data_IF_035572830687
#
_entry.id   IF_035572830687
#
_cell.length_a   1.000
_cell.length_b   1.000
_cell.length_c   1.000
_cell.angle_alpha   90.00
_cell.angle_beta   90.00
_cell.angle_gamma   90.00
#
_symmetry.space_group_name_H-M   'P 1'
#
loop_
_entity.id
_entity.type
_entity.pdbx_description
1 polymer ?
#
# COMPACT_ATOMS: atom_id res chain seq x y z
N UNK A 1 31.83 -8.18 -34.60
CA UNK A 1 30.28 -8.05 -34.17
C UNK A 1 30.00 -7.87 -32.94
N UNK A 2 28.85 -7.28 -32.49
CA UNK A 2 28.79 -6.26 -31.00
C UNK A 2 28.14 -7.46 -30.78
N UNK A 3 27.61 -7.32 -29.00
CA UNK A 3 27.23 -8.71 -28.65
C UNK A 3 25.65 -7.76 -28.60
N UNK A 4 25.14 -7.01 -29.15
CA UNK A 4 23.98 -6.38 -29.58
C UNK A 4 23.24 -7.03 -30.95
N UNK A 5 24.56 -7.26 -31.95
CA UNK A 5 24.32 -7.68 -32.94
C UNK A 5 24.27 -8.88 -32.88
N UNK A 6 25.37 -10.33 -32.28
CA UNK A 6 25.11 -11.19 -32.13
C UNK A 6 23.58 -11.70 -31.50
N UNK A 7 22.90 -10.69 -30.10
CA UNK A 7 21.55 -10.98 -29.80
C UNK A 7 20.77 -10.93 -30.90
N UNK A 8 21.04 -9.74 -32.14
CA UNK A 8 19.82 -9.65 -33.02
C UNK A 8 19.93 -11.17 -33.86
N UNK A 9 20.91 -11.09 -34.09
CA UNK A 9 20.98 -12.70 -34.87
C UNK A 9 20.34 -13.49 -34.04
N UNK A 10 20.38 -14.00 -33.06
CA UNK A 10 19.58 -15.12 -32.58
C UNK A 10 18.48 -15.02 -32.05
N UNK A 11 17.58 -13.82 -32.12
CA UNK A 11 16.97 -13.63 -32.51
C UNK A 11 16.04 -13.75 -33.84
N UNK A 12 16.62 -13.93 -34.83
CA UNK A 12 16.09 -14.08 -36.26
C UNK A 12 15.98 -12.89 -36.77
N UNK A 13 17.24 -11.81 -36.56
CA UNK A 13 17.41 -10.59 -37.34
C UNK A 13 15.95 -9.59 -37.92
N UNK A 14 16.11 -9.18 -38.88
CA UNK A 14 15.27 -8.20 -39.67
C UNK A 14 13.30 -8.97 -39.35
N UNK A 15 13.48 -10.44 -39.24
CA UNK A 15 12.56 -11.65 -39.47
C UNK A 15 11.72 -11.80 -38.19
N UNK A 16 12.62 -11.09 -36.84
CA UNK A 16 12.17 -11.83 -35.75
C UNK A 16 11.19 -10.98 -35.43
N UNK A 17 10.58 -10.75 -33.90
CA UNK A 17 9.65 -9.89 -33.24
C UNK A 17 10.47 -8.48 -32.93
N UNK A 18 11.48 -8.58 -33.12
CA UNK A 18 11.94 -6.84 -32.86
C UNK A 18 11.63 -6.13 -33.87
N UNK A 19 11.99 -6.63 -35.57
CA UNK A 19 11.51 -5.78 -36.77
C UNK A 19 13.44 -5.17 -37.00
N UNK A 20 13.32 -3.92 -38.02
CA UNK A 20 14.04 -3.67 -38.43
C UNK A 20 15.14 -3.03 -37.97
N UNK A 21 16.38 -2.46 -37.44
CA UNK A 21 16.58 -1.49 -36.85
C UNK A 21 16.45 -0.22 -37.35
N UNK A 22 15.88 0.81 -36.05
CA UNK A 22 15.60 2.31 -36.65
C UNK A 22 16.98 2.99 -36.34
N UNK A 23 17.95 2.96 -35.51
CA UNK A 23 18.87 3.37 -35.27
C UNK A 23 20.15 2.57 -35.46
N UNK A 24 21.31 3.48 -35.59
CA UNK A 24 22.74 2.64 -35.41
C UNK A 24 22.36 2.13 -33.71
N UNK A 25 23.46 1.27 -33.57
CA UNK A 25 24.07 0.90 -32.37
C UNK A 25 24.41 2.29 -31.84
N UNK A 26 24.33 2.70 -30.65
CA UNK A 26 24.74 3.97 -29.82
C UNK A 26 25.57 3.58 -28.67
N UNK A 27 26.06 4.49 -27.89
CA UNK A 27 26.65 4.01 -26.40
C UNK A 27 25.13 4.71 -25.52
N UNK A 28 25.17 4.14 -24.48
CA UNK A 28 24.08 4.90 -23.69
C UNK A 28 24.27 6.34 -23.13
N UNK A 29 22.94 6.88 -22.90
CA UNK A 29 23.25 8.24 -22.17
C UNK A 29 24.08 8.36 -20.82
N UNK A 30 24.14 7.01 -20.06
CA UNK A 30 24.64 7.18 -18.56
C UNK A 30 26.31 6.49 -19.00
N UNK A 31 26.44 6.51 -19.95
CA UNK A 31 28.08 6.17 -20.54
C UNK A 31 28.66 4.79 -20.18
N UNK A 32 27.56 4.08 -19.97
CA UNK A 32 28.33 2.42 -19.60
C UNK A 32 28.21 1.31 -20.63
N UNK A 33 26.74 1.22 -21.40
CA UNK A 33 26.08 0.51 -22.08
C UNK A 33 26.30 0.75 -23.39
N UNK A 34 25.77 0.24 -24.34
CA UNK A 34 25.43 0.20 -25.58
C UNK A 34 23.91 -0.49 -25.79
N UNK A 35 22.95 0.23 -26.72
CA UNK A 35 22.23 -0.14 -27.24
C UNK A 35 21.52 0.31 -29.05
N UNK A 36 20.58 -0.33 -29.02
CA UNK A 36 19.92 -0.08 -30.38
C UNK A 36 18.41 -0.67 -30.29
N UNK A 37 17.99 0.67 -30.98
CA UNK A 37 16.17 0.77 -30.67
C UNK A 37 15.62 -0.21 -32.57
N UNK A 38 14.84 -1.04 -32.31
CA UNK A 38 13.95 -2.18 -33.30
C UNK A 38 12.85 -1.22 -33.79
N UNK A 39 12.08 -1.55 -34.80
CA UNK A 39 10.91 -1.25 -34.74
C UNK A 39 9.56 -1.40 -34.04
N UNK A 40 9.80 -2.76 -32.91
CA UNK A 40 8.96 -2.99 -32.02
C UNK A 40 9.76 -3.22 -30.72
N UNK A 41 11.05 -2.87 -30.71
CA UNK A 41 11.50 -3.40 -29.23
C UNK A 41 13.01 -2.59 -29.28
N UNK A 42 13.51 -2.94 -28.13
CA UNK A 42 15.05 -2.54 -28.28
C UNK A 42 15.75 -3.64 -27.66
N UNK A 43 17.61 -3.45 -28.23
CA UNK A 43 18.69 -4.64 -27.37
C UNK A 43 19.28 -3.40 -26.94
N UNK A 44 19.50 -3.73 -25.04
CA UNK A 44 20.59 -2.99 -23.99
C UNK A 44 21.69 -4.20 -23.91
N UNK A 45 22.64 -3.47 -24.08
CA UNK A 45 24.00 -4.35 -23.80
C UNK A 45 24.59 -3.61 -22.30
N UNK A 46 25.22 -3.97 -21.19
CA UNK A 46 25.96 -3.79 -20.55
C UNK A 46 27.38 -4.30 -20.16
N UNK A 47 28.36 -4.14 -19.72
CA UNK A 47 29.57 -5.10 -18.75
C UNK A 47 28.88 -6.32 -18.42
N UNK A 48 28.23 -6.02 -17.20
CA UNK A 48 28.11 -6.54 -16.27
C UNK A 48 26.48 -7.27 -16.36
N UNK A 49 25.35 -6.68 -17.24
CA UNK A 49 24.08 -7.69 -17.79
C UNK A 49 24.65 -8.54 -18.71
N UNK A 50 25.23 -8.02 -19.86
CA UNK A 50 25.44 -8.26 -21.12
C UNK A 50 23.92 -8.04 -22.33
N UNK A 51 23.51 -8.47 -23.30
CA UNK A 51 22.66 -7.77 -24.01
C UNK A 51 21.48 -8.57 -23.80
N UNK A 52 20.33 -7.73 -23.87
CA UNK A 52 19.01 -8.68 -23.46
C UNK A 52 18.37 -7.33 -24.34
N UNK A 53 17.15 -8.04 -24.63
CA UNK A 53 15.77 -7.62 -25.48
C UNK A 53 14.60 -6.68 -24.29
N UNK A 54 14.12 -5.69 -25.02
CA UNK A 54 12.91 -5.44 -23.96
C UNK A 54 11.89 -4.91 -25.03
N UNK A 55 10.76 -5.55 -25.01
CA UNK A 55 10.03 -5.01 -26.22
C UNK A 55 8.56 -4.52 -25.50
N UNK A 56 7.71 -4.49 -26.38
CA UNK A 56 5.88 -3.99 -26.39
C UNK A 56 6.17 -2.83 -25.25
N UNK A 57 4.84 -3.40 -24.21
CA UNK A 57 4.28 -2.63 -23.00
C UNK A 57 5.15 -2.51 -21.82
N UNK A 58 6.44 -3.40 -21.89
CA UNK A 58 7.75 -3.44 -20.87
C UNK A 58 8.12 -2.26 -21.55
N UNK A 59 8.51 -2.44 -22.16
CA UNK A 59 9.62 -1.93 -23.22
C UNK A 59 8.84 -0.32 -22.79
N UNK A 60 7.65 0.10 -22.91
CA UNK A 60 7.01 1.43 -22.78
C UNK A 60 7.19 1.51 -21.59
N UNK A 61 7.27 0.77 -20.85
CA UNK A 61 7.13 1.33 -19.03
C UNK A 61 8.58 1.62 -18.60
N UNK A 62 9.78 0.97 -19.00
CA UNK A 62 10.91 1.35 -18.53
C UNK A 62 11.30 2.32 -19.26
N UNK A 63 10.83 2.75 -20.65
CA UNK A 63 11.03 3.98 -21.07
C UNK A 63 10.40 5.51 -20.55
N UNK A 64 9.06 5.22 -19.75
CA UNK A 64 8.82 6.14 -19.33
C UNK A 64 9.24 6.37 -17.88
N UNK A 65 10.06 5.26 -17.34
CA UNK A 65 10.47 5.61 -15.80
C UNK A 65 12.34 6.31 -16.25
N UNK A 66 12.97 6.41 -17.47
CA UNK A 66 13.80 6.92 -18.17
C UNK A 66 14.66 6.08 -18.31
N UNK A 67 14.74 4.78 -18.89
CA UNK A 67 15.63 3.74 -19.35
C UNK A 67 16.71 3.10 -18.36
N UNK A 68 17.86 2.88 -19.01
CA UNK A 68 18.64 3.06 -18.27
C UNK A 68 19.46 3.84 -17.23
N UNK A 69 18.94 5.32 -17.03
CA UNK A 69 19.59 6.15 -15.99
C UNK A 69 18.08 5.85 -14.37
N UNK A 70 16.71 5.12 -15.07
CA UNK A 70 16.06 4.77 -14.02
C UNK A 70 16.29 4.19 -12.74
N UNK A 71 15.77 3.98 -11.91
CA UNK A 71 16.26 3.07 -10.49
C UNK A 71 16.25 1.49 -11.03
N UNK A 72 15.34 1.05 -11.85
CA UNK A 72 15.76 -0.16 -12.82
C UNK A 72 17.19 -0.66 -13.22
N UNK A 73 17.71 0.46 -13.57
CA UNK A 73 19.08 -0.22 -14.46
C UNK A 73 18.65 -1.08 -16.24
N UNK A 74 19.56 -1.64 -16.23
CA UNK A 74 19.65 -2.20 -17.15
C UNK A 74 18.56 -3.27 -17.28
N UNK A 75 18.55 -3.97 -18.22
CA UNK A 75 17.52 -5.78 -18.69
C UNK A 75 18.85 -6.38 -18.23
N UNK A 76 18.64 -7.21 -17.03
CA UNK A 76 19.18 -8.90 -17.10
C UNK A 76 18.57 -10.23 -17.41
N UNK A 77 17.26 -9.67 -17.68
CA UNK A 77 16.82 -11.11 -18.92
C UNK A 77 16.26 -10.86 -19.98
N UNK A 78 15.60 -11.17 -21.06
CA UNK A 78 15.01 -10.43 -22.22
C UNK A 78 13.78 -10.72 -21.40
N UNK A 79 12.37 -10.75 -22.53
CA UNK A 79 11.22 -10.56 -22.29
C UNK A 79 10.85 -11.75 -21.93
N UNK A 80 10.32 -12.54 -21.07
CA UNK A 80 9.94 -13.98 -21.15
C UNK A 80 8.26 -14.11 -20.55
N UNK A 81 7.98 -15.10 -21.09
CA UNK A 81 6.68 -15.80 -20.60
C UNK A 81 6.63 -16.04 -19.11
N UNK A 82 5.74 -15.56 -18.32
CA UNK A 82 5.96 -15.57 -16.63
C UNK A 82 5.02 -17.34 -16.89
N UNK A 83 5.69 -17.98 -15.67
CA UNK A 83 6.16 -19.42 -15.55
C UNK A 83 4.12 -19.56 -15.59
N UNK A 84 3.16 -18.86 -14.92
CA UNK A 84 1.81 -19.30 -15.09
C UNK A 84 1.44 -19.33 -16.68
N UNK A 85 1.99 -18.80 -17.94
CA UNK A 85 1.62 -18.56 -18.60
C UNK A 85 0.72 -17.59 -19.06
N UNK A 86 0.56 -16.55 -18.37
CA UNK A 86 -0.55 -15.01 -18.54
C UNK A 86 -0.06 -14.10 -18.89
N UNK A 87 0.91 -13.93 -18.45
CA UNK A 87 1.95 -12.77 -18.30
C UNK A 87 3.19 -12.36 -18.91
N UNK A 88 4.18 -11.68 -18.76
CA UNK A 88 5.03 -11.62 -19.46
C UNK A 88 6.15 -10.72 -19.00
N UNK A 89 7.24 -10.88 -18.73
CA UNK A 89 8.29 -10.08 -17.72
C UNK A 89 9.77 -9.50 -18.51
N UNK A 90 10.44 -8.73 -17.54
CA UNK A 90 11.93 -8.68 -17.69
C UNK A 90 12.30 -8.34 -16.35
N UNK A 91 13.27 -9.35 -15.26
CA UNK A 91 14.12 -8.71 -14.30
C UNK A 91 15.08 -7.06 -15.22
N UNK A 92 15.50 -6.39 -14.65
CA UNK A 92 16.07 -5.20 -14.21
C UNK A 92 17.05 -5.23 -13.17
N UNK A 93 18.20 -4.51 -13.37
CA UNK A 93 19.17 -5.24 -12.07
C UNK A 93 18.84 -4.19 -11.07
N UNK A 94 17.83 -3.02 -10.77
CA UNK A 94 17.41 -2.37 -9.49
C UNK A 94 15.37 -3.26 -9.32
N UNK A 95 15.39 -4.49 -10.55
CA UNK A 95 13.44 -4.20 -10.51
C UNK A 95 13.53 -5.53 -10.93
N UNK A 96 11.64 -5.61 -11.74
CA UNK A 96 11.60 -6.09 -12.32
C UNK A 96 10.22 -5.39 -12.97
N UNK A 97 9.74 -5.72 -14.50
CA UNK A 97 8.43 -4.90 -14.66
C UNK A 97 7.66 -6.19 -15.29
N UNK A 98 5.93 -6.55 -14.68
CA UNK A 98 5.55 -7.35 -15.24
C UNK A 98 4.30 -7.06 -16.13
N UNK A 99 3.89 -7.61 -17.19
CA UNK A 99 2.68 -6.91 -17.63
C UNK A 99 1.58 -8.35 -18.13
N UNK A 100 0.41 -7.87 -17.88
CA UNK A 100 -0.75 -8.57 -18.08
C UNK A 100 -1.78 -8.00 -19.04
N UNK A 101 -2.52 -8.93 -20.12
CA UNK A 101 -3.49 -8.36 -20.71
C UNK A 101 -4.53 -7.61 -19.76
N UNK A 102 -4.58 -7.94 -18.69
CA UNK A 102 -6.02 -6.98 -17.51
C UNK A 102 -5.18 -5.96 -16.87
N UNK A 103 -3.78 -5.84 -16.16
CA UNK A 103 -3.36 -5.08 -15.42
C UNK A 103 -2.40 -4.12 -15.90
N UNK A 104 -1.44 -4.00 -17.19
CA UNK A 104 -0.49 -3.52 -18.01
C UNK A 104 0.30 -3.81 -17.29
N UNK A 105 1.30 -3.19 -17.26
CA UNK A 105 3.12 -2.94 -17.06
C UNK A 105 3.78 -1.90 -15.91
N UNK A 106 3.37 -2.58 -15.16
CA UNK A 106 4.07 -2.02 -13.65
C UNK A 106 5.67 -2.86 -13.13
N UNK A 107 5.59 -2.04 -12.24
CA UNK A 107 7.15 -2.46 -11.59
C UNK A 107 7.27 -2.41 -10.18
N UNK A 108 8.19 -3.06 -9.95
CA UNK A 108 8.05 -3.74 -8.74
C UNK A 108 9.65 -3.73 -8.37
N UNK A 109 10.11 -3.29 -7.14
CA UNK A 109 11.63 -2.95 -6.63
C UNK A 109 11.98 -3.12 -5.53
N UNK A 110 13.72 -3.45 -5.28
CA UNK A 110 13.63 -3.19 -3.97
C UNK A 110 13.05 -4.44 -2.82
N UNK A 111 12.99 -3.83 -1.91
CA UNK A 111 12.20 -4.99 -0.45
C UNK A 111 10.78 -5.61 -1.05
N UNK A 112 10.34 -4.69 -1.81
CA UNK A 112 8.97 -5.31 -2.22
C UNK A 112 8.71 -6.20 -3.42
N UNK A 113 10.03 -6.08 -4.12
CA UNK A 113 10.13 -7.32 -4.83
C UNK A 113 10.99 -8.71 -4.61
N UNK A 114 11.90 -8.14 -3.01
CA UNK A 114 12.30 -9.40 -2.85
C UNK A 114 11.40 -10.17 -1.55
N UNK A 115 10.09 -9.54 -1.61
CA UNK A 115 9.28 -10.09 -0.52
C UNK A 115 8.41 -10.64 -1.78
N UNK A 116 7.89 -9.96 -2.60
CA UNK A 116 6.88 -11.23 -3.99
C UNK A 116 7.87 -12.02 -4.39
N UNK A 117 8.73 -11.82 -4.30
CA UNK A 117 9.83 -12.82 -4.59
C UNK A 117 9.80 -14.09 -4.04
N UNK A 118 9.80 -13.85 -2.82
CA UNK A 118 9.99 -14.97 -1.69
C UNK A 118 8.31 -16.18 -1.55
N UNK A 119 7.60 -14.98 -1.72
CA UNK A 119 6.28 -15.65 -1.37
C UNK A 119 5.77 -16.14 -3.28
N UNK A 120 6.72 -16.48 -4.03
CA UNK A 120 6.64 -17.50 -5.61
C UNK A 120 5.85 -16.32 -6.32
N UNK A 121 6.24 -15.22 -6.21
CA UNK A 121 5.74 -14.15 -7.71
C UNK A 121 4.80 -14.45 -7.71
N UNK A 122 4.52 -14.38 -9.76
CA UNK A 122 2.81 -14.14 -9.66
C UNK A 122 1.72 -15.47 -8.98
N UNK A 123 2.72 -16.74 -9.14
CA UNK A 123 1.84 -17.45 -8.46
C UNK A 123 1.72 -17.12 -7.02
N UNK A 124 2.01 -16.39 -6.44
CA UNK A 124 1.59 -16.20 -4.62
C UNK A 124 0.36 -16.07 -4.74
N UNK A 125 -0.13 -16.23 -3.46
CA UNK A 125 -1.70 -15.57 -3.09
C UNK A 125 -1.80 -14.00 -4.05
N UNK A 126 -0.91 -13.50 -3.88
CA UNK A 126 -0.73 -12.59 -4.43
C UNK A 126 -1.27 -11.97 -5.83
N UNK A 127 -0.92 -12.67 -6.85
CA UNK A 127 -0.73 -12.48 -8.31
C UNK A 127 -0.62 -11.56 -8.61
N UNK A 128 -0.44 -10.89 -9.92
CA UNK A 128 0.27 -9.71 -10.74
C UNK A 128 0.40 -8.81 -9.85
N UNK A 129 1.19 -7.49 -10.22
CA UNK A 129 1.02 -6.14 -9.76
C UNK A 129 -0.23 -5.61 -10.77
N UNK A 130 -0.88 -4.54 -9.86
CA UNK A 130 -1.17 -3.61 -10.32
C UNK A 130 -1.02 -2.15 -10.32
N UNK A 131 -0.34 -1.77 -9.71
CA UNK A 131 0.49 -0.17 -9.10
C UNK A 131 2.06 -0.81 -9.44
N UNK A 132 2.73 0.45 -9.65
CA UNK A 132 3.73 0.33 -9.56
C UNK A 132 4.11 0.82 -8.38
N UNK A 133 5.34 1.10 -8.04
CA UNK A 133 5.75 1.14 -6.25
C UNK A 133 5.43 2.41 -5.77
N UNK A 134 4.63 3.01 -5.21
CA UNK A 134 4.37 4.46 -4.39
C UNK A 134 4.00 4.09 -3.17
N UNK A 135 4.33 5.79 -2.90
CA UNK A 135 4.65 6.19 -1.40
C UNK A 135 3.27 6.61 -0.62
N UNK A 136 2.98 6.27 0.56
CA UNK A 136 1.69 6.68 1.09
C UNK A 136 1.90 8.34 1.29
N UNK A 137 0.99 8.88 1.37
CA UNK A 137 0.43 10.63 1.30
C UNK A 137 1.73 10.97 2.15
N UNK A 138 2.01 10.39 3.93
CA UNK A 138 3.27 11.34 4.29
C UNK A 138 4.88 10.69 3.85
N UNK A 139 4.96 9.24 2.53
CA UNK A 139 5.83 9.12 3.05
C UNK A 139 6.53 8.00 3.36
N UNK A 140 5.86 7.77 4.93
CA UNK A 140 6.56 6.87 5.41
C UNK A 140 6.30 5.64 5.37
N UNK A 141 5.78 5.05 4.33
CA UNK A 141 5.49 3.64 3.58
C UNK A 141 5.20 3.99 2.18
N UNK A 142 5.68 2.69 1.51
CA UNK A 142 5.83 2.17 0.21
C UNK A 142 5.11 1.36 -0.28
N UNK A 143 4.53 1.16 -1.14
CA UNK A 143 3.60 -0.52 -1.36
C UNK A 143 4.00 -0.27 -3.28
N UNK A 144 3.33 -1.49 -3.19
CA UNK A 144 2.72 -2.47 -4.61
C UNK A 144 1.34 -2.68 -4.21
N UNK A 145 0.29 -2.45 -4.92
CA UNK A 145 -0.76 -3.27 -5.28
C UNK A 145 -0.59 -4.56 -6.36
N UNK A 146 -1.42 -5.87 -5.72
CA UNK A 146 -1.70 -6.83 -6.53
C UNK A 146 -2.43 -7.11 -6.81
N UNK A 147 -3.10 -8.06 -7.81
CA UNK A 147 -4.36 -8.76 -8.45
C UNK A 147 -5.30 -9.07 -6.58
N UNK A 148 -4.84 -9.44 -5.67
CA UNK A 148 -5.68 -9.89 -4.59
C UNK A 148 -5.06 -9.64 -3.07
N UNK A 149 -4.11 -8.56 -3.30
CA UNK A 149 -3.51 -7.99 -1.87
C UNK A 149 -2.43 -7.13 -2.25
N UNK A 150 -1.75 -6.39 -1.05
CA UNK A 150 -0.67 -5.64 -1.57
C UNK A 150 0.77 -5.87 -0.69
N UNK A 151 1.78 -5.45 -1.14
CA UNK A 151 3.15 -5.32 -0.50
C UNK A 151 3.36 -3.99 0.25
N UNK A 152 3.36 -3.99 1.41
CA UNK A 152 3.63 -2.75 2.08
C UNK A 152 5.07 -2.92 2.64
N UNK A 153 6.14 -1.80 2.74
CA UNK A 153 7.24 -1.49 2.99
C UNK A 153 7.40 0.38 3.87
N UNK A 154 7.84 -0.56 5.51
CA UNK A 154 8.43 0.75 6.10
C UNK A 154 9.96 0.34 6.43
N UNK A 155 10.81 1.58 6.98
CA UNK A 155 11.71 1.24 7.20
C UNK A 155 11.55 1.00 8.76
N UNK A 156 10.85 0.92 9.67
CA UNK A 156 10.51 0.10 11.14
C UNK A 156 9.68 -1.46 10.85
N UNK A 157 9.16 -1.71 9.67
CA UNK A 157 8.58 -2.99 9.69
C UNK A 157 9.37 -3.92 8.91
N UNK A 158 9.66 -3.10 7.46
CA UNK A 158 10.45 -3.76 6.57
C UNK A 158 9.24 -4.50 5.72
N UNK A 159 9.15 -5.28 4.56
CA UNK A 159 8.18 -5.72 3.47
C UNK A 159 7.74 -6.58 4.00
N UNK A 160 5.91 -5.94 4.32
CA UNK A 160 4.79 -7.47 4.44
C UNK A 160 4.19 -7.05 3.59
N UNK A 161 3.36 -8.57 3.44
CA UNK A 161 1.98 -8.78 2.51
C UNK A 161 0.81 -8.53 3.47
N UNK A 162 -0.27 -7.78 2.03
CA UNK A 162 -1.78 -7.77 2.91
C UNK A 162 -2.42 -8.49 1.83
N UNK A 163 -3.49 -9.43 2.78
CA UNK A 163 -4.76 -9.99 1.67
C UNK A 163 -6.22 -9.62 1.85
N UNK A 164 -6.23 -8.94 2.92
CA UNK A 164 -7.41 -8.14 3.56
C UNK A 164 -7.08 -6.93 4.19
N UNK A 165 -8.36 -6.39 4.21
CA UNK A 165 -8.24 -4.59 4.51
C UNK A 165 -9.48 -3.97 4.78
N UNK A 166 -9.54 -3.21 6.01
CA UNK A 166 -10.21 -2.52 6.75
C UNK A 166 -10.41 -1.20 5.51
N UNK A 167 -11.78 -0.78 5.84
CA UNK A 167 -12.04 0.35 4.56
C UNK A 167 -12.41 1.35 5.80
N UNK A 168 -12.38 2.54 5.86
CA UNK A 168 -11.99 4.00 6.80
C UNK A 168 -12.75 5.18 5.99
N UNK A 169 -13.50 5.70 6.66
CA UNK A 169 -14.05 6.72 6.19
C UNK A 169 -13.99 8.31 7.49
N UNK A 170 -13.43 9.19 6.97
CA UNK A 170 -13.13 10.29 7.88
C UNK A 170 -14.28 11.53 7.69
N UNK A 171 -14.91 11.78 8.73
CA UNK A 171 -16.13 12.89 8.86
C UNK A 171 -15.42 13.84 9.98
N UNK A 172 -15.06 15.22 9.48
CA UNK A 172 -14.41 15.85 10.36
C UNK A 172 -15.16 17.08 10.51
N UNK A 173 -15.63 17.32 11.77
CA UNK A 173 -16.12 18.28 12.35
C UNK A 173 -14.86 19.45 13.25
N UNK A 174 -14.18 19.14 13.31
CA UNK A 174 -13.06 20.07 14.19
C UNK A 174 -11.52 19.32 13.50
N UNK A 175 -11.03 20.21 12.90
CA UNK A 175 -9.30 19.30 12.01
C UNK A 175 -8.53 19.23 13.50
N UNK A 176 -7.83 18.07 13.44
CA UNK A 176 -6.99 17.12 14.66
C UNK A 176 -5.42 18.31 14.61
N UNK A 177 -5.10 18.22 15.65
CA UNK A 177 -3.35 19.08 16.38
C UNK A 177 -2.74 18.22 15.38
N UNK A 178 -2.98 16.88 15.47
CA UNK A 178 -2.01 15.46 14.57
C UNK A 178 -3.21 15.40 13.09
N UNK A 179 -1.91 15.67 12.07
CA UNK A 179 -3.18 15.75 10.91
C UNK A 179 -3.63 14.24 10.68
N UNK A 180 -4.76 14.52 10.16
CA UNK A 180 -5.81 13.41 9.49
C UNK A 180 -4.57 12.08 8.58
N UNK A 181 -3.68 12.48 7.89
CA UNK A 181 -2.77 11.38 6.88
C UNK A 181 -1.67 11.30 8.20
N UNK A 182 -1.12 11.94 9.07
CA UNK A 182 -0.36 11.21 10.18
C UNK A 182 -1.13 10.04 11.09
N UNK A 183 -2.43 10.53 11.13
CA UNK A 183 -2.94 9.50 11.76
C UNK A 183 -3.41 8.04 11.11
N UNK A 184 -3.46 8.31 9.77
CA UNK A 184 -4.05 7.87 9.47
C UNK A 184 -2.97 6.54 9.02
N UNK A 185 -1.38 7.35 8.74
CA UNK A 185 -0.42 6.27 8.44
C UNK A 185 0.49 5.64 9.57
N UNK A 186 0.26 6.32 10.80
CA UNK A 186 0.72 5.53 11.97
C UNK A 186 -0.44 4.36 12.03
N UNK A 187 -1.91 4.38 11.81
CA UNK A 187 -3.02 3.17 11.62
C UNK A 187 -2.19 2.53 10.63
N UNK A 188 -1.91 2.75 9.65
CA UNK A 188 -1.48 2.15 8.64
C UNK A 188 -0.34 0.89 9.14
N UNK A 189 0.42 1.82 9.67
CA UNK A 189 1.80 1.29 10.11
C UNK A 189 2.01 0.17 11.01
N UNK A 190 0.86 0.39 11.88
CA UNK A 190 0.55 -0.89 13.25
C UNK A 190 0.02 -1.97 12.29
N UNK A 191 -1.08 -1.84 12.00
CA UNK A 191 -2.16 -2.64 10.85
C UNK A 191 -1.47 -3.22 10.16
N UNK A 192 -0.28 -3.09 9.62
CA UNK A 192 0.37 -3.80 8.10
C UNK A 192 1.16 -5.07 9.04
N UNK A 193 1.80 -4.67 10.28
CA UNK A 193 2.19 -6.27 11.02
C UNK A 193 1.15 -7.12 11.57
N UNK A 194 0.06 -6.76 11.31
CA UNK A 194 -1.00 -7.75 11.38
C UNK A 194 -1.71 -8.06 9.71
N UNK A 195 -0.80 -7.94 8.83
CA UNK A 195 -1.40 -7.84 7.59
C UNK A 195 -2.39 -7.80 7.10
N UNK A 196 -3.06 -6.29 7.76
CA UNK A 196 -4.19 -5.96 7.37
C UNK A 196 -4.28 -4.98 7.11
N UNK A 197 -4.12 -4.26 5.37
CA UNK A 197 -4.35 -2.94 4.41
C UNK A 197 -5.34 -2.36 5.42
N UNK A 198 -5.36 -0.56 5.83
CA UNK A 198 -6.15 0.57 6.18
C UNK A 198 -6.14 1.04 4.76
N UNK A 199 -7.17 1.13 4.43
CA UNK A 199 -8.28 1.75 2.88
C UNK A 199 -8.85 2.86 3.34
N UNK A 200 -8.38 4.35 3.24
CA UNK A 200 -9.17 5.49 2.98
C UNK A 200 -9.96 5.47 1.98
N UNK A 201 -11.12 5.71 2.23
CA UNK A 201 -12.52 5.32 0.97
C UNK A 201 -12.96 6.61 1.11
N UNK A 202 -13.18 7.85 2.02
CA UNK A 202 -13.74 9.37 1.93
C UNK A 202 -13.14 9.96 2.95
N UNK A 203 -12.93 11.19 2.49
CA UNK A 203 -12.99 12.42 3.97
C UNK A 203 -13.95 13.25 3.66
N UNK A 204 -15.02 13.92 4.50
CA UNK A 204 -15.78 14.44 4.43
C UNK A 204 -16.07 15.55 5.37
N UNK A 205 -15.96 16.65 5.33
CA UNK A 205 -16.29 18.29 6.48
C UNK A 205 -17.22 18.34 6.86
N UNK A 206 -18.26 17.51 8.11
CA UNK A 206 -18.95 18.26 8.93
C UNK A 206 -19.86 19.89 9.32
N UNK A 207 -20.62 20.12 9.09
CA UNK A 207 -20.77 21.64 10.43
C UNK A 207 -22.26 21.09 11.21
N UNK A 208 -22.04 20.28 12.69
CA UNK A 208 -22.56 20.57 13.30
C UNK A 208 -22.37 20.96 14.20
N UNK A 209 -22.51 22.22 14.96
CA UNK A 209 -21.81 22.96 15.69
C UNK A 209 -21.81 22.69 17.08
N UNK A 210 -23.23 21.97 17.36
CA UNK A 210 -24.09 21.05 19.17
C UNK A 210 -23.02 20.06 19.05
N UNK A 211 -22.47 19.20 18.10
CA UNK A 211 -21.44 18.05 18.18
C UNK A 211 -20.39 18.20 18.37
N UNK A 212 -19.52 19.24 18.45
CA UNK A 212 -18.05 19.68 18.27
C UNK A 212 -17.78 18.95 19.49
N UNK A 213 -18.16 18.95 20.62
CA UNK A 213 -17.78 18.62 21.87
C UNK A 213 -19.15 17.29 22.43
N UNK A 214 -18.51 16.26 22.13
CA UNK A 214 -19.59 15.33 22.05
C UNK A 214 -19.64 14.36 23.15
N UNK A 215 -20.79 13.91 24.01
CA UNK A 215 -21.09 12.98 25.36
C UNK A 215 -20.73 12.31 24.46
N UNK A 216 -19.82 11.37 25.10
CA UNK A 216 -20.05 10.27 24.81
C UNK A 216 -19.94 8.99 25.72
N UNK A 217 -20.28 9.21 26.91
CA UNK A 217 -20.68 8.39 28.36
C UNK A 217 -19.83 8.01 28.57
N UNK A 218 -19.38 6.47 29.33
CA UNK A 218 -18.60 5.88 29.75
C UNK A 218 -17.49 5.11 28.90
N UNK A 219 -18.07 5.01 27.32
CA UNK A 219 -17.37 5.14 26.56
C UNK A 219 -17.17 2.68 26.80
N UNK A 220 -17.88 2.45 27.44
CA UNK A 220 -18.21 1.19 27.29
C UNK A 220 -19.17 -0.26 26.86
N UNK A 221 -19.50 0.63 25.11
CA UNK A 221 -20.43 -0.39 24.59
C UNK A 221 -21.64 0.25 24.72
N UNK A 222 -22.48 1.56 25.04
CA UNK A 222 -23.28 2.08 25.56
C UNK A 222 -23.22 3.14 24.64
N UNK A 223 -24.36 3.99 23.66
CA UNK A 223 -24.21 4.98 22.69
C UNK A 223 -24.93 5.98 23.64
N UNK A 224 -24.50 7.74 23.81
CA UNK A 224 -25.73 8.62 23.97
C UNK A 224 -26.40 9.09 23.15
N UNK A 225 -27.41 9.95 23.14
CA UNK A 225 -28.04 11.00 22.50
C UNK A 225 -27.13 11.34 21.05
N UNK A 226 -26.30 11.90 21.43
CA UNK A 226 -25.35 12.69 21.32
C UNK A 226 -23.99 11.70 20.11
N UNK A 227 -23.76 10.82 20.33
CA UNK A 227 -23.03 9.71 19.45
C UNK A 227 -24.15 9.17 18.38
N UNK A 228 -25.38 8.88 18.90
CA UNK A 228 -26.47 8.67 17.94
C UNK A 228 -27.28 9.43 16.96
N UNK A 229 -27.03 10.65 17.37
CA UNK A 229 -26.95 11.51 15.92
C UNK A 229 -25.92 11.59 15.12
N UNK A 230 -24.61 11.82 15.78
CA UNK A 230 -23.31 12.08 14.92
C UNK A 230 -23.13 11.35 13.70
N UNK A 231 -23.28 9.84 14.72
CA UNK A 231 -23.26 8.14 13.91
C UNK A 231 -24.53 8.17 12.61
N UNK A 232 -25.68 9.03 13.05
CA UNK A 232 -26.38 9.11 11.66
C UNK A 232 -25.90 9.72 10.53
N UNK A 233 -24.39 10.82 10.40
CA UNK A 233 -23.60 11.22 9.48
C UNK A 233 -23.15 10.29 8.57
N UNK A 234 -23.39 9.40 8.11
CA UNK A 234 -22.43 8.10 7.59
C UNK A 234 -22.80 8.05 6.38
N UNK A 235 -23.10 8.98 5.60
CA UNK A 235 -23.62 9.23 4.11
C UNK A 235 -22.65 8.46 3.60
N UNK A 236 -23.27 7.70 2.69
CA UNK A 236 -22.41 6.72 1.22
C UNK A 236 -21.37 5.92 2.29
N UNK A 237 -21.61 5.17 3.44
CA UNK A 237 -20.64 4.41 3.86
C UNK A 237 -21.42 3.25 3.68
N UNK A 238 -20.54 1.76 3.35
CA UNK A 238 -21.52 0.81 3.63
C UNK A 238 -21.09 0.27 4.91
N UNK A 239 -22.02 -0.96 5.00
CA UNK A 239 -22.39 -1.50 6.50
C UNK A 239 -21.11 -2.36 7.10
N UNK A 240 -20.53 -3.01 6.18
CA UNK A 240 -18.75 -3.76 6.43
C UNK A 240 -17.73 -2.06 6.92
N UNK A 241 -17.62 -1.18 6.39
CA UNK A 241 -16.98 0.18 6.50
C UNK A 241 -17.18 0.53 7.75
N UNK A 242 -16.04 1.37 8.20
CA UNK A 242 -16.01 1.91 9.34
C UNK A 242 -15.55 3.42 9.26
N UNK A 243 -16.17 4.20 10.18
CA UNK A 243 -15.78 5.90 10.30
C UNK A 243 -15.30 6.26 11.72
N UNK A 244 -14.59 7.06 11.13
CA UNK A 244 -14.09 7.47 12.09
C UNK A 244 -14.63 9.06 12.05
N UNK A 245 -14.79 9.49 13.29
CA UNK A 245 -15.58 11.57 13.44
C UNK A 245 -14.53 11.96 14.00
N UNK A 246 -14.02 13.21 14.13
CA UNK A 246 -12.92 14.11 14.57
C UNK A 246 -13.77 15.33 15.06
N UNK A 247 -13.69 15.69 16.25
CA UNK A 247 -14.76 16.73 17.16
C UNK A 247 -13.56 17.31 18.06
N UNK A 248 -14.31 18.26 18.09
CA UNK A 248 -13.05 19.44 19.44
C UNK A 248 -12.74 18.51 20.69
N UNK A 249 -13.82 17.82 21.55
CA UNK A 249 -13.58 17.06 22.65
C UNK A 249 -14.71 16.27 22.73
N UNK A 250 -14.61 14.94 23.50
CA UNK A 250 -15.47 14.16 24.34
C UNK A 250 -16.27 14.89 25.66
N UNK A 251 -17.23 14.14 26.05
CA UNK A 251 -17.50 14.52 27.71
C UNK A 251 -17.96 12.77 27.85
N UNK A 252 -17.59 12.54 28.84
CA UNK A 252 -15.88 12.84 29.79
C UNK A 252 -14.94 12.99 28.69
N UNK A 253 -13.91 13.51 29.32
CA UNK A 253 -12.51 14.16 28.35
C UNK A 253 -11.62 13.05 27.50
N UNK A 254 -12.18 11.77 26.57
CA UNK A 254 -11.36 10.95 26.70
C UNK A 254 -10.73 11.33 25.08
N UNK A 255 -9.88 10.70 24.89
CA UNK A 255 -8.56 11.30 23.60
C UNK A 255 -9.21 10.60 22.59
N UNK A 256 -10.69 9.63 22.42
CA UNK A 256 -11.34 8.96 21.51
C UNK A 256 -12.63 8.10 22.11
N UNK A 257 -13.06 7.39 21.54
CA UNK A 257 -14.16 6.88 21.76
C UNK A 257 -15.02 5.36 20.58
N UNK A 258 -14.82 4.07 20.65
CA UNK A 258 -15.59 3.35 20.02
C UNK A 258 -16.51 2.75 20.43
N UNK A 259 -17.67 3.44 21.21
CA UNK A 259 -18.89 2.64 21.28
C UNK A 259 -19.90 3.72 19.90
N UNK A 260 -20.05 2.39 19.23
CA UNK A 260 -21.27 2.69 18.49
C UNK A 260 -22.59 2.08 18.27
N UNK A 261 -23.49 2.95 17.64
CA UNK A 261 -24.85 2.10 17.55
C UNK A 261 -24.74 0.82 16.86
N UNK A 262 -25.71 -0.01 16.58
CA UNK A 262 -25.72 -1.50 16.41
C UNK A 262 -25.62 -1.52 14.57
N UNK A 263 -25.21 -1.99 13.57
CA UNK A 263 -24.74 -1.86 12.65
C UNK A 263 -23.92 -0.48 11.70
N UNK A 264 -23.38 0.53 12.99
CA UNK A 264 -22.81 1.46 12.05
C UNK A 264 -21.68 1.65 12.91
N UNK A 265 -20.68 0.73 12.51
CA UNK A 265 -19.21 0.58 13.17
C UNK A 265 -18.60 1.83 12.67
N UNK A 266 -17.77 2.18 14.12
CA UNK A 266 -17.38 3.49 14.15
C UNK A 266 -16.58 4.56 15.62
N UNK A 267 -15.51 5.21 15.39
CA UNK A 267 -15.48 5.75 16.60
C UNK A 267 -15.16 7.25 16.45
N UNK A 268 -15.15 7.89 17.80
CA UNK A 268 -14.81 9.23 17.46
C UNK A 268 -13.64 9.16 18.07
N UNK A 269 -12.95 10.85 17.30
CA UNK A 269 -11.28 10.82 17.60
C UNK A 269 -11.38 12.40 17.79
N UNK A 270 -11.44 12.85 19.46
CA UNK A 270 -11.08 14.25 19.77
C UNK A 270 -9.83 15.01 19.32
N UNK A 271 -9.70 16.39 19.29
CA UNK A 271 -8.87 16.97 18.72
C UNK A 271 -7.50 16.70 19.06
N UNK A 272 -7.25 16.64 20.27
CA UNK A 272 -6.14 16.78 21.33
C UNK A 272 -5.29 15.50 21.03
N UNK A 273 -6.02 14.23 20.36
CA UNK A 273 -5.68 12.90 20.38
C UNK A 273 -4.42 12.84 19.60
N UNK A 274 -3.61 11.93 20.11
CA UNK A 274 -2.15 11.55 19.45
C UNK A 274 -2.25 10.63 18.38
N UNK A 275 -1.44 10.45 17.86
CA UNK A 275 -0.92 9.84 16.32
C UNK A 275 -1.51 8.67 16.32
N UNK A 276 -1.26 7.44 17.42
CA UNK A 276 -2.02 6.32 17.60
C UNK A 276 -3.42 6.17 18.18
N UNK A 277 -3.93 7.36 18.13
CA UNK A 277 -5.54 7.01 18.75
C UNK A 277 -6.09 6.65 18.16
N UNK A 278 -6.12 7.26 16.55
CA UNK A 278 -7.39 6.37 15.56
C UNK A 278 -7.15 5.01 15.71
N UNK A 279 -5.41 4.22 15.68
CA UNK A 279 -5.65 2.81 15.58
C UNK A 279 -5.92 2.27 16.38
N UNK A 280 -5.95 2.98 17.61
CA UNK A 280 -6.54 2.07 18.77
C UNK A 280 -8.15 2.14 18.97
N UNK A 281 -8.60 3.23 19.09
CA UNK A 281 -10.11 2.99 18.76
C UNK A 281 -10.98 2.71 17.34
N UNK A 282 -10.41 2.21 16.28
CA UNK A 282 -10.34 1.71 15.01
C UNK A 282 -10.06 0.08 15.80
N UNK A 283 -9.55 -0.15 16.70
CA UNK A 283 -8.96 -1.68 16.98
C UNK A 283 -9.86 -2.18 17.72
N UNK A 284 -10.93 -1.22 18.46
CA UNK A 284 -11.77 -1.79 19.21
C UNK A 284 -12.79 -1.82 18.68
N UNK A 285 -13.35 -1.10 17.84
CA UNK A 285 -14.43 -1.76 16.68
C UNK A 285 -14.23 -2.77 15.91
N UNK A 286 -12.95 -3.37 15.61
CA UNK A 286 -12.36 -4.40 15.52
C UNK A 286 -12.33 -5.70 15.91
N UNK A 287 -12.48 -5.32 17.48
CA UNK A 287 -13.04 -6.75 18.60
C UNK A 287 -12.34 -6.46 19.70
N UNK A 288 -11.20 -5.22 19.50
CA UNK A 288 -9.87 -5.74 20.44
C UNK A 288 -10.12 -4.80 21.55
N UNK A 289 -9.55 -5.44 23.01
CA UNK A 289 -9.81 -4.95 24.09
C UNK A 289 -8.06 -4.44 24.89
N UNK A 290 -8.66 -3.90 25.96
CA UNK A 290 -7.51 -2.82 26.38
C UNK A 290 -6.39 -3.65 27.31
N UNK A 291 -5.42 -3.69 27.02
CA UNK A 291 -4.26 -4.05 28.20
C UNK A 291 -3.52 -3.28 28.55
N UNK A 292 -2.65 -3.66 29.55
CA UNK A 292 -2.22 -3.21 30.63
C UNK A 292 -0.33 -3.20 30.10
N UNK A 293 -0.39 -2.65 29.19
CA UNK A 293 1.09 -2.57 28.21
C UNK A 293 1.32 -1.66 27.47
N UNK A 294 1.88 -0.83 27.68
CA UNK A 294 2.64 0.78 26.66
C UNK A 294 3.20 0.33 25.51
N UNK A 295 3.87 -1.25 25.10
CA UNK A 295 4.42 -0.93 23.97
C UNK A 295 3.07 -1.80 23.13
N UNK A 296 1.69 -1.84 23.26
CA UNK A 296 0.86 -2.42 22.54
C UNK A 296 0.24 -1.64 22.28
N UNK A 297 -0.77 -1.34 21.06
CA UNK A 297 -1.42 -0.27 20.59
C UNK A 297 -2.75 -0.63 21.64
N UNK A 298 -3.28 -1.49 22.09
CA UNK A 298 -4.32 -1.55 22.95
C UNK A 298 -3.95 -1.09 24.27
N UNK A 299 -3.08 -0.08 24.54
CA UNK A 299 -3.04 0.09 26.12
C UNK A 299 -4.31 1.08 26.97
N UNK A 300 -4.25 0.66 28.12
CA UNK A 300 -5.24 1.18 28.33
C UNK A 300 -5.19 2.13 29.25
N UNK A 301 -3.09 2.35 29.59
CA UNK A 301 -2.86 3.78 30.20
C UNK A 301 -3.06 5.12 29.01
N UNK A 302 -3.23 4.65 27.86
CA UNK A 302 -3.67 6.21 27.21
C UNK A 302 -2.21 6.11 26.30
N UNK A 303 -2.71 6.29 24.83
CA UNK A 303 -2.29 5.97 23.46
C UNK A 303 -0.62 6.91 23.35
N UNK A 304 -0.76 8.28 24.12
CA UNK A 304 0.42 9.18 24.47
C UNK A 304 1.36 8.41 25.20
N UNK A 305 0.85 7.54 26.45
CA UNK A 305 2.19 6.58 26.90
C UNK A 305 2.92 5.33 26.14
N UNK A 306 2.57 5.25 25.05
CA UNK A 306 3.23 4.36 24.05
C UNK A 306 4.47 4.71 23.85
N UNK A 307 5.25 3.61 24.56
CA UNK A 307 7.03 3.82 24.76
C UNK A 307 7.21 2.93 23.19
N UNK A 308 6.95 1.65 22.50
CA UNK A 308 7.81 1.23 21.53
C UNK A 308 6.91 1.66 20.03
N UNK A 309 7.38 3.22 19.88
CA UNK A 309 6.50 3.23 18.01
C UNK A 309 7.27 2.57 17.07
N UNK A 310 6.72 2.02 16.18
CA UNK A 310 4.88 1.51 16.41
C UNK A 310 4.72 0.75 17.19
N UNK A 311 3.45 0.29 17.69
CA UNK A 311 3.54 0.24 18.86
C UNK A 311 2.67 -1.25 18.33
N UNK A 312 2.93 -2.80 19.18
CA UNK A 312 2.66 -4.02 18.60
C UNK A 312 1.71 -4.26 18.93
N UNK A 313 0.96 -5.04 17.75
CA UNK A 313 0.08 -6.09 18.21
C UNK A 313 0.30 -7.60 18.03
N UNK A 314 0.18 -8.47 19.27
CA UNK A 314 0.06 -9.77 19.19
C UNK A 314 -0.49 -10.51 18.29
N UNK A 315 -0.10 -11.78 18.20
CA UNK A 315 -0.86 -12.62 17.38
C UNK A 315 -2.16 -12.99 17.70
N UNK A 316 -2.66 -12.90 19.02
CA UNK A 316 -3.95 -12.94 19.59
C UNK A 316 -4.92 -11.77 19.05
N UNK A 317 -4.43 -10.46 19.13
CA UNK A 317 -5.02 -9.43 18.99
C UNK A 317 -5.22 -9.48 17.06
N UNK A 318 -4.04 -9.85 16.25
CA UNK A 318 -4.51 -9.86 14.80
C UNK A 318 -5.51 -10.66 14.50
N UNK A 319 -5.17 -12.35 14.95
CA UNK A 319 -6.98 -13.22 15.15
C UNK A 319 -7.88 -12.76 15.16
N UNK A 320 -8.15 -12.00 16.18
CA UNK A 320 -9.31 -10.77 16.79
C UNK A 320 -9.83 -10.04 15.66
N UNK A 321 -9.09 -9.27 15.28
CA UNK A 321 -9.36 -8.37 13.70
C UNK A 321 -9.21 -9.10 12.87
N UNK A 322 -8.32 -10.11 12.28
CA UNK A 322 -8.89 -11.13 11.43
C UNK A 322 -10.54 -11.56 11.00
N UNK A 323 -10.52 -11.93 12.16
CA UNK A 323 -11.94 -12.91 12.57
C UNK A 323 -13.27 -11.65 12.20
N UNK A 324 -12.83 -10.33 12.50
CA UNK A 324 -13.83 -8.79 12.49
C UNK A 324 -14.19 -9.36 11.23
N UNK A 325 -15.63 -8.91 11.19
CA UNK A 325 -16.41 -8.52 9.81
C UNK A 325 -16.50 -7.85 9.10
N UNK A 326 -15.56 -6.73 9.84
CA UNK A 326 -15.36 -5.47 9.09
C UNK A 326 -14.08 -5.42 8.58
N UNK A 327 -12.99 -7.00 8.71
CA UNK A 327 -11.83 -6.98 7.66
C UNK A 327 -12.21 -7.97 6.54
N UNK A 328 -12.37 -7.24 5.59
CA UNK A 328 -12.73 -8.15 4.10
C UNK A 328 -10.98 -8.27 3.58
N UNK A 329 -11.65 -9.65 2.71
CA UNK A 329 -10.30 -10.04 2.36
C UNK A 329 -10.83 -9.77 0.63
N UNK A 330 -8.95 -9.33 0.50
CA UNK A 330 -8.79 -9.03 -1.12
C UNK A 330 -8.92 -9.87 -2.04
#
# INVERSE_FOLDING_TARGET
>A
MSAIDDKYAVLGGANSFLGKPVIPESSTPDGIGAFRHYEFGSIYWSPSTGAHEVHGAIRGKWSALGWERSFLGYPITDESVTPDGVGRFNHFQGGSIYWTPSTGAHEVHGAIRARWSALGWERSKLGYPITDETATPTGLCRFNHFQHGSIYWSAATGAHETLSEVRVHFKVLTTPTVGLNQMLDAMQQVYLTAGIRVTLRTTENLTLPLLNDVDVGGCSGTTTTEQNQLFGNRNNVNNNEVVAYFVRSTVPPFNGCASHPAGRPGAVVAQGATQWTLGHEIGHVLGLSHVNNNDRLMTGNGTANITNPPPDLIAGEITTMDNSALTINL
#
